data_IF_315509087868
#
_entry.id   IF_315509087868
#
_cell.length_a   1.000
_cell.length_b   1.000
_cell.length_c   1.000
_cell.angle_alpha   90.00
_cell.angle_beta   90.00
_cell.angle_gamma   90.00
#
_symmetry.space_group_name_H-M   'P 1'
#
loop_
_entity.id
_entity.type
_entity.pdbx_description
1 polymer ?
#
# COMPACT_ATOMS: atom_id res chain seq x y z
N UNK A 1 -5.13 60.48 0.75
CA UNK A 1 -6.28 61.22 -0.02
C UNK A 1 -7.06 60.06 -0.44
N UNK A 2 -8.23 59.15 -0.59
CA UNK A 2 -9.11 59.48 0.72
C UNK A 2 -9.41 58.58 1.09
N UNK A 3 -10.29 58.47 2.73
CA UNK A 3 -10.93 57.48 3.06
C UNK A 3 -12.23 57.09 2.54
N UNK A 4 -13.25 55.87 3.47
CA UNK A 4 -14.35 55.55 3.32
C UNK A 4 -15.37 55.04 2.61
N UNK A 5 -15.81 54.30 2.97
CA UNK A 5 -17.32 53.91 4.29
C UNK A 5 -17.58 52.62 4.27
N UNK A 6 -17.94 51.38 5.20
CA UNK A 6 -19.04 50.50 5.24
C UNK A 6 -20.26 51.11 5.05
N UNK A 7 -20.80 50.15 4.67
CA UNK A 7 -22.63 50.47 4.79
C UNK A 7 -23.04 49.11 5.55
N UNK A 8 -23.93 49.11 6.60
CA UNK A 8 -25.31 48.19 6.91
C UNK A 8 -26.31 48.92 6.64
N UNK A 9 -26.68 47.89 5.99
CA UNK A 9 -28.65 48.16 5.78
C UNK A 9 -29.45 47.06 7.03
N UNK A 10 -30.00 47.51 7.91
CA UNK A 10 -31.19 47.48 8.84
C UNK A 10 -32.41 47.74 8.00
N UNK A 11 -33.16 47.18 7.74
CA UNK A 11 -34.39 46.97 7.21
C UNK A 11 -35.68 47.28 8.46
N UNK A 12 -35.78 48.12 8.88
CA UNK A 12 -37.62 48.41 9.00
C UNK A 12 -38.89 48.06 8.80
N UNK A 13 -39.53 47.63 9.76
CA UNK A 13 -41.35 47.94 9.39
C UNK A 13 -42.45 46.53 8.90
N UNK A 14 -42.91 46.29 9.11
CA UNK A 14 -44.00 46.66 9.88
C UNK A 14 -45.39 45.91 10.36
N UNK A 15 -45.93 46.40 11.94
CA UNK A 15 -46.81 45.69 12.78
C UNK A 15 -47.83 45.36 12.77
N UNK A 16 -48.75 44.30 12.54
CA UNK A 16 -50.27 44.35 12.59
C UNK A 16 -50.59 43.61 14.12
N UNK A 17 -51.00 44.44 14.80
CA UNK A 17 -51.33 44.02 16.25
C UNK A 17 -53.07 44.21 16.07
N UNK A 18 -54.03 42.95 15.73
CA UNK A 18 -55.10 43.15 16.08
C UNK A 18 -55.70 41.17 16.04
N UNK A 19 -56.11 41.01 17.40
CA UNK A 19 -57.03 40.21 18.01
C UNK A 19 -57.24 39.03 17.49
N UNK A 20 -57.52 38.05 18.33
CA UNK A 20 -58.18 36.96 18.35
C UNK A 20 -57.95 35.86 19.59
N UNK A 21 -58.40 36.54 20.97
CA UNK A 21 -58.96 35.54 21.83
C UNK A 21 -59.85 34.80 21.13
N UNK A 22 -59.21 33.59 21.52
CA UNK A 22 -60.06 32.24 20.90
C UNK A 22 -59.44 31.13 21.98
N UNK A 23 -59.65 31.11 23.29
CA UNK A 23 -59.97 30.52 24.35
C UNK A 23 -61.04 28.72 23.57
N UNK A 24 -60.40 28.18 22.90
CA UNK A 24 -60.56 26.64 22.03
C UNK A 24 -60.36 26.17 23.68
N UNK A 25 -60.70 25.60 25.00
CA UNK A 25 -61.45 24.69 25.34
C UNK A 25 -61.55 23.28 24.55
N UNK A 26 -61.40 22.80 23.89
CA UNK A 26 -61.06 21.72 23.37
C UNK A 26 -61.14 20.50 24.58
N UNK A 27 -61.49 20.12 25.11
CA UNK A 27 -61.54 19.36 25.91
C UNK A 27 -61.87 18.06 25.02
N UNK A 28 -60.83 17.76 24.66
CA UNK A 28 -60.73 15.82 23.53
C UNK A 28 -60.70 14.96 24.65
N UNK A 29 -61.72 14.59 25.38
CA UNK A 29 -62.13 13.57 26.05
C UNK A 29 -62.55 12.61 24.94
N UNK A 30 -61.50 11.79 24.96
CA UNK A 30 -61.78 10.38 23.97
C UNK A 30 -60.56 9.94 22.88
N UNK A 31 -60.24 8.88 23.46
CA UNK A 31 -60.34 7.70 24.24
C UNK A 31 -59.06 7.41 24.66
N UNK A 32 -58.03 7.50 25.45
CA UNK A 32 -56.56 6.79 25.75
C UNK A 32 -56.89 5.44 25.60
N UNK A 33 -57.64 4.58 24.90
CA UNK A 33 -57.46 3.12 24.88
C UNK A 33 -56.21 3.18 24.28
N UNK A 34 -55.04 2.92 25.42
CA UNK A 34 -53.46 2.50 25.36
C UNK A 34 -53.89 0.96 24.78
N UNK A 35 -54.11 1.46 23.58
CA UNK A 35 -53.86 0.53 22.20
C UNK A 35 -52.33 0.73 21.87
N UNK A 36 -51.17 -0.14 21.60
CA UNK A 36 -49.94 0.10 21.70
C UNK A 36 -49.89 0.88 20.27
N UNK A 37 -49.67 2.13 19.99
CA UNK A 37 -49.31 3.06 18.85
C UNK A 37 -48.90 1.90 17.97
N UNK A 38 -49.44 1.21 16.99
CA UNK A 38 -48.79 0.11 16.35
C UNK A 38 -48.48 1.44 14.59
N UNK A 39 -47.27 0.55 14.50
CA UNK A 39 -46.63 1.49 13.84
C UNK A 39 -46.94 1.02 12.43
N UNK A 40 -47.27 2.19 11.23
CA UNK A 40 -47.66 1.94 10.04
C UNK A 40 -46.66 2.01 8.91
N UNK A 41 -45.47 2.01 9.74
CA UNK A 41 -44.13 2.24 8.38
C UNK A 41 -42.95 2.49 9.29
N UNK A 42 -41.86 2.27 8.83
CA UNK A 42 -40.48 2.30 9.36
C UNK A 42 -40.20 3.52 10.06
N UNK A 43 -40.81 4.62 9.17
CA UNK A 43 -40.59 5.94 10.07
C UNK A 43 -40.85 6.42 11.17
N UNK A 44 -41.68 5.73 12.05
CA UNK A 44 -42.69 5.35 12.97
C UNK A 44 -41.98 5.10 13.80
N UNK A 45 -40.79 4.20 13.49
CA UNK A 45 -40.10 3.62 14.10
C UNK A 45 -38.98 4.32 15.05
N UNK A 46 -38.82 5.09 15.84
CA UNK A 46 -37.68 5.73 16.35
C UNK A 46 -36.57 5.12 17.09
N UNK A 47 -36.97 4.26 17.51
CA UNK A 47 -36.05 3.51 18.40
C UNK A 47 -34.90 2.78 17.16
N UNK A 48 -33.54 3.16 17.82
CA UNK A 48 -32.48 2.93 16.56
C UNK A 48 -32.15 1.11 16.75
N UNK A 49 -32.47 0.79 17.80
CA UNK A 49 -32.61 -0.73 18.64
C UNK A 49 -33.94 -1.62 17.65
N UNK A 50 -34.95 -0.63 17.08
CA UNK A 50 -36.22 -1.20 16.82
C UNK A 50 -36.22 -0.77 15.35
N UNK A 51 -35.60 -0.47 14.58
CA UNK A 51 -36.35 0.84 13.68
C UNK A 51 -37.22 0.17 12.52
N UNK A 52 -37.37 -0.68 12.22
CA UNK A 52 -38.33 -1.56 11.48
C UNK A 52 -39.91 -1.99 11.83
N UNK A 53 -40.77 -1.28 11.27
CA UNK A 53 -42.38 -1.78 11.37
C UNK A 53 -42.73 -3.29 11.02
N UNK A 54 -42.97 -4.06 11.63
CA UNK A 54 -43.60 -5.17 10.92
C UNK A 54 -45.17 -5.23 11.09
N UNK A 55 -45.22 -5.07 9.49
CA UNK A 55 -46.74 -4.57 9.09
C UNK A 55 -47.80 -5.86 9.17
N UNK A 56 -47.31 -6.68 9.44
CA UNK A 56 -48.48 -8.39 10.13
C UNK A 56 -48.98 -7.70 11.77
N UNK A 57 -47.88 -7.57 12.55
CA UNK A 57 -48.03 -7.00 14.23
C UNK A 57 -48.05 -5.52 14.30
N UNK A 58 -48.05 -4.55 13.36
CA UNK A 58 -48.24 -3.42 13.86
C UNK A 58 -46.87 -2.84 14.64
N UNK A 59 -45.72 -3.61 15.25
CA UNK A 59 -44.54 -4.04 16.38
C UNK A 59 -43.64 -3.19 15.54
N UNK A 60 -42.70 -1.84 16.04
CA UNK A 60 -41.27 -2.19 15.78
C UNK A 60 -40.56 -2.92 16.46
N UNK A 61 -39.87 -3.22 15.33
CA UNK A 61 -38.76 -4.55 15.72
C UNK A 61 -37.75 -4.18 15.39
N UNK A 62 -36.41 -5.36 15.73
CA UNK A 62 -34.85 -5.57 14.98
C UNK A 62 -34.96 -6.18 13.73
N UNK A 63 -34.08 -5.62 12.79
CA UNK A 63 -33.73 -6.61 11.51
C UNK A 63 -33.77 -7.84 11.76
N UNK A 64 -33.48 -8.75 12.73
CA UNK A 64 -33.44 -10.03 12.76
C UNK A 64 -35.00 -10.66 12.48
N UNK A 65 -35.34 -9.87 13.05
CA UNK A 65 -37.21 -10.32 13.21
C UNK A 65 -37.64 -10.24 11.94
N UNK A 66 -37.39 -9.78 10.94
CA UNK A 66 -37.78 -9.88 8.96
C UNK A 66 -37.36 -11.16 8.77
N UNK A 67 -38.10 -11.13 7.96
CA UNK A 67 -37.44 -12.49 6.93
C UNK A 67 -36.41 -12.16 5.63
N UNK A 68 -36.13 -10.61 5.31
CA UNK A 68 -34.68 -10.45 4.45
C UNK A 68 -34.42 -9.55 5.87
N UNK A 69 -33.78 -9.51 6.21
CA UNK A 69 -33.14 -9.05 7.00
C UNK A 69 -31.75 -7.63 6.98
N UNK A 70 -31.27 -8.15 5.74
CA UNK A 70 -29.70 -7.11 5.16
C UNK A 70 -30.67 -6.46 4.24
N UNK A 71 -31.59 -7.27 3.19
CA UNK A 71 -32.73 -5.64 2.79
C UNK A 71 -33.41 -5.12 3.42
N UNK A 72 -33.73 -5.00 4.39
CA UNK A 72 -34.14 -4.31 5.86
C UNK A 72 -33.52 -3.64 5.65
N UNK A 73 -31.89 -3.51 6.13
CA UNK A 73 -31.07 -2.77 6.86
C UNK A 73 -30.94 -1.76 5.35
N UNK A 74 -30.50 -2.31 4.16
CA UNK A 74 -30.12 -1.65 3.40
C UNK A 74 -31.47 -0.48 2.57
N UNK A 75 -32.49 -0.79 3.05
CA UNK A 75 -33.65 0.07 2.64
C UNK A 75 -33.34 1.11 3.40
N UNK A 76 -33.02 1.24 4.75
CA UNK A 76 -33.16 2.19 5.93
C UNK A 76 -32.37 3.65 4.66
N UNK A 77 -32.17 3.57 3.75
CA UNK A 77 -31.22 4.76 3.00
C UNK A 77 -30.25 5.48 3.55
N UNK A 78 -29.66 4.69 5.10
CA UNK A 78 -28.79 5.60 5.53
C UNK A 78 -27.06 5.77 4.60
N UNK A 79 -26.76 5.02 3.40
CA UNK A 79 -26.48 4.57 2.87
C UNK A 79 -25.22 3.64 3.43
N UNK A 80 -25.03 3.07 4.13
CA UNK A 80 -24.27 2.72 4.74
C UNK A 80 -24.14 1.61 6.04
N UNK A 81 -25.03 1.21 6.63
CA UNK A 81 -25.50 0.01 7.06
C UNK A 81 -26.69 -1.22 6.45
N UNK A 82 -25.59 -1.85 5.27
CA UNK A 82 -26.48 -2.45 4.41
C UNK A 82 -26.86 -3.80 5.11
N UNK A 83 -26.11 -4.67 6.34
CA UNK A 83 -26.02 -5.84 6.97
C UNK A 83 -26.82 -5.73 8.31
N UNK A 84 -27.55 -6.61 8.08
CA UNK A 84 -28.24 -7.15 10.02
C UNK A 84 -27.10 -8.10 10.88
N UNK A 85 -26.90 -7.72 11.91
CA UNK A 85 -25.95 -8.29 12.52
C UNK A 85 -26.77 -8.19 14.10
N UNK A 86 -26.92 -9.20 14.92
CA UNK A 86 -27.72 -9.20 16.16
C UNK A 86 -28.55 -8.00 16.23
N UNK A 87 -29.58 -8.29 15.22
CA UNK A 87 -30.52 -7.39 15.61
C UNK A 87 -30.51 -5.81 15.27
N UNK A 88 -29.27 -5.48 14.76
CA UNK A 88 -28.62 -4.22 14.42
C UNK A 88 -28.27 -3.89 13.16
N UNK A 89 -28.47 -2.62 12.41
CA UNK A 89 -28.02 -2.72 11.42
C UNK A 89 -26.36 -2.25 11.27
N UNK A 90 -25.55 -2.66 10.37
CA UNK A 90 -23.62 -2.46 10.48
C UNK A 90 -23.28 -2.77 8.93
N UNK A 91 -22.03 -1.77 8.85
CA UNK A 91 -21.35 -1.85 7.19
C UNK A 91 -21.65 -3.44 7.12
N UNK A 92 -20.95 -4.20 7.61
CA UNK A 92 -20.59 -5.46 7.25
C UNK A 92 -20.73 -6.54 8.48
N UNK A 93 -20.09 -7.53 8.01
CA UNK A 93 -19.89 -8.61 9.18
C UNK A 93 -19.62 -9.75 8.47
N UNK A 94 -18.95 -10.91 9.43
CA UNK A 94 -18.26 -11.89 9.28
C UNK A 94 -19.11 -12.68 8.17
N UNK A 95 -18.66 -13.33 6.58
CA UNK A 95 -19.17 -13.58 5.85
C UNK A 95 -20.66 -13.05 5.09
N UNK A 96 -20.30 -11.58 5.33
CA UNK A 96 -20.99 -10.87 4.52
C UNK A 96 -20.50 -9.29 4.22
N UNK A 97 -18.82 -10.07 3.69
CA UNK A 97 -17.80 -8.95 3.51
C UNK A 97 -18.04 -8.16 2.19
N UNK A 98 -19.06 -8.70 1.43
CA UNK A 98 -18.97 -7.88 0.03
C UNK A 98 -20.14 -6.61 0.42
N UNK A 99 -20.49 -6.49 1.61
CA UNK A 99 -21.20 -5.37 1.76
C UNK A 99 -20.31 -3.90 1.78
N UNK A 100 -19.18 -4.54 1.48
CA UNK A 100 -18.09 -2.76 1.24
C UNK A 100 -17.41 -3.05 0.11
N UNK A 101 -17.26 -1.77 -0.16
CA UNK A 101 -17.57 -1.59 -1.97
C UNK A 101 -16.53 -0.07 -1.69
N UNK A 102 -16.23 0.59 -2.79
CA UNK A 102 -15.52 1.35 -3.06
C UNK A 102 -14.37 1.62 -2.42
N UNK A 103 -14.17 2.46 -1.45
CA UNK A 103 -12.81 3.27 -1.22
C UNK A 103 -12.99 2.55 0.10
N UNK A 104 -13.46 1.83 0.61
CA UNK A 104 -13.75 0.92 1.74
C UNK A 104 -13.99 -0.60 1.71
N UNK A 105 -13.16 -1.61 1.09
CA UNK A 105 -13.46 -2.51 0.57
C UNK A 105 -13.37 -4.06 1.43
N UNK A 106 -12.89 -3.32 2.67
CA UNK A 106 -12.52 -4.46 3.55
C UNK A 106 -13.15 -4.10 5.14
N UNK A 107 -14.21 -5.55 5.71
CA UNK A 107 -14.42 -5.64 6.83
C UNK A 107 -13.95 -5.67 7.97
N UNK A 108 -14.05 -4.56 8.92
CA UNK A 108 -13.45 -4.91 10.33
C UNK A 108 -14.36 -5.62 11.01
N UNK A 109 -14.18 -6.65 11.33
CA UNK A 109 -15.27 -7.73 12.00
C UNK A 109 -15.04 -7.43 13.23
N UNK A 110 -14.32 -6.92 13.81
CA UNK A 110 -13.95 -6.14 15.39
C UNK A 110 -15.14 -5.37 15.32
N UNK A 111 -14.96 -4.29 14.24
CA UNK A 111 -15.69 -3.00 14.37
C UNK A 111 -17.19 -2.83 13.86
N UNK A 112 -17.65 -4.36 13.16
CA UNK A 112 -18.13 -3.92 12.08
C UNK A 112 -18.55 -3.06 11.03
N UNK A 113 -17.01 -2.43 10.80
CA UNK A 113 -17.11 -0.95 10.04
C UNK A 113 -16.62 -1.22 8.51
N UNK A 114 -16.32 -0.86 7.47
CA UNK A 114 -16.16 -0.83 6.39
C UNK A 114 -14.65 -0.31 6.45
N UNK A 115 -13.64 -0.15 6.16
CA UNK A 115 -12.30 0.29 6.06
C UNK A 115 -11.81 0.08 4.78
N UNK A 116 -11.05 1.40 4.88
CA UNK A 116 -9.77 0.89 3.29
C UNK A 116 -8.72 -0.18 3.40
N UNK A 117 -8.30 -0.62 2.47
CA UNK A 117 -7.43 -1.29 1.96
C UNK A 117 -5.88 -0.87 2.47
N UNK A 118 -5.49 -1.80 3.40
CA UNK A 118 -4.38 -1.34 4.04
C UNK A 118 -2.83 -2.53 3.32
N UNK A 119 -3.23 -3.59 2.56
CA UNK A 119 -2.67 -5.26 2.10
C UNK A 119 -2.94 -5.54 0.94
N UNK A 120 -2.21 -5.71 0.38
CA UNK A 120 -2.73 -6.54 -1.43
C UNK A 120 -3.70 -7.80 -0.64
N UNK A 121 -3.07 -8.35 -0.09
CA UNK A 121 -4.08 -9.47 0.81
C UNK A 121 -5.01 -9.45 0.68
N UNK A 122 -5.80 -7.97 1.39
CA UNK A 122 -6.66 -7.98 1.49
C UNK A 122 -8.25 -8.07 0.31
N UNK A 123 -7.38 -7.91 -0.90
CA UNK A 123 -7.36 -7.79 -1.83
C UNK A 123 -7.49 -9.45 -3.47
N UNK A 124 -8.31 -10.08 -2.42
CA UNK A 124 -7.94 -11.41 -2.77
C UNK A 124 -7.68 -11.62 -4.40
N UNK A 125 -8.62 -10.60 -5.43
CA UNK A 125 -8.87 -10.98 -6.81
C UNK A 125 -8.18 -9.91 -7.45
N UNK A 126 -7.26 -9.32 -6.48
CA UNK A 126 -6.55 -8.01 -7.13
C UNK A 126 -5.38 -7.55 -6.53
N UNK A 127 -4.88 -6.09 -6.06
CA UNK A 127 -4.17 -5.58 -5.00
C UNK A 127 -4.86 -4.40 -4.87
N UNK A 128 -4.64 -3.93 -3.29
CA UNK A 128 -4.68 -3.04 -2.49
C UNK A 128 -3.94 -1.88 -3.91
N UNK A 129 -5.22 -0.59 -3.83
CA UNK A 129 -4.16 0.76 -4.14
C UNK A 129 -3.93 1.32 -2.73
N UNK A 130 -2.64 0.90 -2.45
CA UNK A 130 -2.62 1.77 -1.10
C UNK A 130 -2.31 3.63 -1.21
N UNK A 131 -2.37 3.72 -2.13
CA UNK A 131 -2.69 5.63 -2.02
C UNK A 131 -4.39 5.74 -1.56
N UNK A 132 -5.33 4.97 -2.16
CA UNK A 132 -6.79 5.42 -2.02
C UNK A 132 -7.18 4.32 -1.60
N UNK A 133 -7.04 3.16 -1.21
CA UNK A 133 -7.58 2.65 -0.15
C UNK A 133 -8.59 1.55 -0.56
N UNK A 134 -8.37 1.80 -1.76
CA UNK A 134 -9.95 0.67 -2.78
C UNK A 134 -8.84 -0.32 -3.23
N UNK A 135 -9.54 -1.57 -3.35
CA UNK A 135 -9.20 -2.92 -4.37
C UNK A 135 -9.15 -2.03 -5.63
N UNK A 136 -7.86 -2.95 -6.83
CA UNK A 136 -7.88 -2.68 -8.07
C UNK A 136 -9.40 -3.30 -8.26
N UNK A 137 -10.43 -3.12 -9.89
CA UNK A 137 -11.41 -4.05 -10.71
C UNK A 137 -10.21 -4.86 -10.64
N UNK A 138 -10.90 -6.44 -10.74
CA UNK A 138 -10.54 -7.35 -11.14
C UNK A 138 -10.56 -7.05 -12.93
N UNK A 139 -11.64 -6.67 -13.39
CA UNK A 139 -11.57 -6.23 -14.38
C UNK A 139 -10.38 -5.13 -15.16
N UNK A 140 -9.56 -4.68 -14.18
CA UNK A 140 -8.49 -4.16 -14.69
C UNK A 140 -7.00 -4.94 -14.16
N UNK A 141 -7.27 -5.86 -14.81
CA UNK A 141 -6.23 -7.30 -14.56
C UNK A 141 -5.55 -7.73 -16.26
N UNK A 142 -4.30 -6.64 -16.22
CA UNK A 142 -3.46 -6.83 -17.90
C UNK A 142 -2.69 -7.85 -16.87
N UNK A 143 -2.26 -8.89 -18.11
CA UNK A 143 -1.25 -9.71 -18.29
C UNK A 143 0.09 -9.97 -19.05
N UNK A 144 1.21 -9.51 -18.65
CA UNK A 144 2.36 -9.45 -19.27
C UNK A 144 3.46 -11.01 -19.95
N UNK A 145 3.79 -11.53 -20.54
CA UNK A 145 4.40 -12.45 -20.35
C UNK A 145 5.26 -12.61 -21.74
N UNK A 146 6.46 -12.28 -21.63
CA UNK A 146 7.21 -12.03 -22.72
C UNK A 146 8.17 -13.44 -22.64
N UNK A 147 7.73 -14.94 -22.43
CA UNK A 147 8.45 -15.84 -22.99
C UNK A 147 7.97 -15.90 -24.49
N UNK A 148 9.07 -17.28 -25.13
CA UNK A 148 9.23 -17.13 -26.58
C UNK A 148 8.34 -17.88 -26.77
N UNK A 149 7.62 -19.36 -25.84
CA UNK A 149 6.88 -19.68 -25.48
C UNK A 149 4.98 -19.41 -25.67
N UNK A 150 5.03 -18.08 -24.62
CA UNK A 150 3.92 -17.32 -24.65
C UNK A 150 3.10 -16.79 -25.92
N UNK A 151 1.66 -17.02 -26.30
CA UNK A 151 1.03 -16.93 -27.25
C UNK A 151 0.98 -14.72 -26.62
N UNK A 152 2.05 -14.30 -26.48
CA UNK A 152 1.67 -13.17 -26.39
C UNK A 152 1.34 -12.06 -27.45
N UNK A 153 0.52 -10.94 -26.99
CA UNK A 153 0.77 -10.28 -28.52
C UNK A 153 0.57 -8.63 -28.15
N UNK A 154 0.33 -7.68 -29.05
CA UNK A 154 0.40 -5.85 -28.81
C UNK A 154 -1.22 -6.00 -29.01
N UNK A 155 -2.16 -6.47 -28.88
CA UNK A 155 -3.34 -6.19 -28.32
C UNK A 155 -3.97 -7.06 -27.40
N UNK A 156 -3.34 -7.79 -27.19
CA UNK A 156 -3.58 -8.85 -25.76
C UNK A 156 -3.65 -7.93 -24.48
N UNK A 157 -3.76 -8.86 -23.53
CA UNK A 157 -3.40 -8.26 -21.61
C UNK A 157 -4.41 -9.41 -21.01
N UNK A 158 -5.28 -10.20 -21.62
CA UNK A 158 -5.71 -11.68 -20.94
C UNK A 158 -4.77 -12.69 -20.39
N UNK A 159 -4.72 -13.30 -19.63
CA UNK A 159 -4.27 -14.67 -19.42
C UNK A 159 -3.68 -15.67 -20.49
N UNK A 160 -4.83 -15.73 -21.37
CA UNK A 160 -4.68 -16.65 -22.15
C UNK A 160 -4.00 -15.75 -23.07
N UNK A 161 -3.66 -14.60 -23.38
CA UNK A 161 -3.01 -13.74 -24.49
C UNK A 161 -2.68 -12.63 -23.68
N UNK A 162 -1.76 -12.44 -23.11
CA UNK A 162 -0.83 -11.73 -22.46
C UNK A 162 -0.32 -10.81 -23.70
N UNK A 163 0.59 -9.38 -22.76
CA UNK A 163 0.83 -8.58 -23.25
C UNK A 163 2.83 -9.14 -23.68
N UNK A 164 3.19 -8.80 -24.28
CA UNK A 164 4.29 -9.49 -24.75
C UNK A 164 5.78 -8.62 -23.73
N UNK A 165 5.48 -7.15 -23.57
CA UNK A 165 6.34 -6.34 -22.79
C UNK A 165 5.71 -5.62 -21.94
N UNK A 166 6.32 -5.13 -20.65
CA UNK A 166 5.54 -3.92 -20.19
C UNK A 166 4.87 -2.59 -20.49
N UNK A 167 5.73 -2.22 -21.29
CA UNK A 167 5.61 -0.83 -21.98
C UNK A 167 4.25 -1.41 -23.16
N UNK A 168 3.88 -2.44 -23.76
CA UNK A 168 2.34 -2.63 -23.90
C UNK A 168 1.38 -2.13 -22.77
N UNK A 169 1.75 -3.23 -21.71
CA UNK A 169 0.70 -3.44 -20.98
C UNK A 169 0.53 -1.70 -20.07
N UNK A 170 1.92 -0.83 -20.43
CA UNK A 170 1.51 0.31 -19.22
C UNK A 170 0.75 1.30 -20.13
N UNK A 171 1.02 1.17 -21.71
CA UNK A 171 -0.15 1.83 -22.88
C UNK A 171 -1.30 1.61 -22.44
N UNK A 172 -1.68 0.36 -22.23
CA UNK A 172 -3.03 -0.23 -22.16
C UNK A 172 -3.64 -0.27 -20.73
N UNK A 173 -3.38 -0.07 -19.95
CA UNK A 173 -3.11 0.23 -18.53
C UNK A 173 -4.37 1.55 -18.07
N UNK A 174 -5.47 1.28 -17.83
CA UNK A 174 -6.65 2.02 -17.45
C UNK A 174 -6.12 2.85 -15.70
N UNK A 175 -6.58 3.79 -15.76
CA UNK A 175 -6.25 4.08 -13.80
C UNK A 175 -6.82 3.11 -13.59
N UNK A 176 -5.86 2.79 -12.49
CA UNK A 176 -6.02 2.25 -11.12
C UNK A 176 -6.17 0.41 -11.80
N UNK A 177 -4.50 0.03 -12.72
CA UNK A 177 -4.70 -1.43 -13.01
C UNK A 177 -3.97 -2.66 -12.15
N UNK A 178 -3.54 -3.69 -12.38
CA UNK A 178 -2.81 -4.87 -11.66
C UNK A 178 -2.13 -5.39 -13.18
N UNK A 179 -0.89 -5.41 -13.34
CA UNK A 179 -0.21 -5.31 -14.21
C UNK A 179 0.33 -6.98 -13.56
N UNK A 180 0.10 -8.36 -13.82
CA UNK A 180 0.71 -9.35 -13.68
C UNK A 180 1.84 -9.58 -14.79
N UNK A 181 2.93 -9.69 -14.07
CA UNK A 181 3.85 -9.59 -14.80
C UNK A 181 4.64 -11.08 -14.72
N UNK A 182 4.85 -12.00 -16.05
CA UNK A 182 5.17 -13.27 -15.93
C UNK A 182 6.88 -13.67 -16.19
N UNK A 183 7.33 -14.84 -15.05
CA UNK A 183 8.95 -14.60 -15.17
C UNK A 183 9.00 -15.22 -16.98
N UNK A 184 10.10 -14.52 -17.87
CA UNK A 184 10.33 -15.14 -19.22
C UNK A 184 11.13 -16.55 -18.84
N UNK A 185 10.51 -17.76 -19.28
CA UNK A 185 11.24 -18.51 -19.37
C UNK A 185 12.19 -19.02 -20.63
N UNK A 186 12.47 -18.57 -21.34
CA UNK A 186 13.04 -18.50 -22.49
C UNK A 186 14.52 -17.70 -22.34
N UNK A 187 15.65 -17.63 -22.80
CA UNK A 187 16.90 -17.57 -22.79
C UNK A 187 16.83 -16.29 -23.30
N UNK A 188 16.83 -14.59 -23.40
CA UNK A 188 17.86 -14.51 -22.10
C UNK A 188 17.26 -14.76 -20.44
N UNK A 189 15.79 -15.45 -20.35
CA UNK A 189 15.57 -15.20 -19.19
C UNK A 189 15.35 -13.32 -18.49
N UNK A 190 15.17 -12.57 -18.94
CA UNK A 190 15.12 -11.27 -18.85
C UNK A 190 14.19 -10.43 -19.85
N UNK A 191 13.10 -9.83 -19.61
CA UNK A 191 12.62 -8.81 -20.62
C UNK A 191 13.79 -7.96 -21.24
N UNK A 192 13.13 -7.63 -22.97
CA UNK A 192 13.96 -6.69 -23.32
C UNK A 192 14.17 -5.44 -22.36
N UNK A 193 15.10 -4.61 -23.17
CA UNK A 193 15.40 -3.45 -22.40
C UNK A 193 14.47 -2.21 -22.52
N UNK A 194 13.72 -1.95 -21.34
CA UNK A 194 12.43 -0.52 -21.94
C UNK A 194 12.93 0.32 -20.80
N UNK A 195 12.91 1.50 -21.14
CA UNK A 195 12.70 2.93 -20.35
C UNK A 195 10.88 3.13 -20.11
N UNK A 196 10.44 2.65 -18.32
CA UNK A 196 9.10 2.45 -18.58
C UNK A 196 8.51 3.61 -17.52
N UNK A 197 7.67 4.92 -18.17
CA UNK A 197 7.27 5.48 -17.10
C UNK A 197 5.89 5.14 -16.57
N UNK A 198 5.81 5.18 -14.98
CA UNK A 198 4.60 5.50 -14.16
C UNK A 198 3.66 6.92 -14.25
N UNK A 199 2.93 6.85 -14.92
CA UNK A 199 2.41 8.47 -14.83
C UNK A 199 1.05 8.04 -14.25
N UNK A 200 -0.07 6.76 -13.79
CA UNK A 200 -1.21 6.70 -13.69
C UNK A 200 -0.96 5.83 -11.86
N UNK A 201 -1.75 5.01 -10.97
CA UNK A 201 -1.38 4.31 -10.52
C UNK A 201 -1.97 3.10 -10.92
N UNK A 202 -0.80 2.06 -10.72
CA UNK A 202 -0.55 1.06 -11.02
C UNK A 202 0.05 0.00 -10.56
N UNK A 203 -0.42 -0.96 -10.27
CA UNK A 203 0.24 -2.09 -9.44
C UNK A 203 0.97 -3.18 -10.55
N UNK A 204 2.23 -3.99 -10.04
CA UNK A 204 3.05 -4.66 -10.95
C UNK A 204 3.23 -5.40 -10.36
N UNK A 205 2.69 -6.91 -10.28
CA UNK A 205 3.34 -7.96 -8.89
C UNK A 205 3.41 -9.57 -10.04
N UNK A 206 4.68 -9.92 -9.65
CA UNK A 206 5.07 -11.34 -9.79
C UNK A 206 4.10 -12.27 -9.27
N UNK A 207 3.71 -13.36 -10.06
CA UNK A 207 2.92 -14.43 -9.52
C UNK A 207 4.29 -15.44 -8.27
N UNK A 208 3.11 -15.92 -7.88
CA UNK A 208 4.34 -16.79 -6.37
C UNK A 208 4.74 -17.75 -6.76
N UNK A 209 6.35 -17.64 -6.99
CA UNK A 209 7.36 -18.50 -7.40
C UNK A 209 8.35 -17.92 -8.75
N UNK A 210 7.68 -16.91 -9.40
CA UNK A 210 8.31 -16.38 -10.59
C UNK A 210 8.77 -15.42 -10.02
N UNK A 211 9.95 -15.01 -10.93
CA UNK A 211 11.25 -14.10 -10.83
C UNK A 211 11.60 -13.23 -11.85
N UNK A 212 10.34 -12.46 -12.52
CA UNK A 212 10.49 -11.70 -13.36
C UNK A 212 11.59 -10.67 -13.42
N UNK A 213 12.54 -10.10 -14.77
CA UNK A 213 13.25 -9.38 -14.52
C UNK A 213 13.07 -8.50 -15.72
N UNK A 214 13.42 -7.19 -15.00
CA UNK A 214 12.87 -5.64 -15.82
C UNK A 214 14.50 -5.53 -16.25
N UNK A 215 15.13 -4.67 -17.26
CA UNK A 215 16.13 -4.20 -16.86
C UNK A 215 15.89 -2.77 -17.81
N UNK A 216 16.78 -1.66 -17.79
CA UNK A 216 16.41 -0.14 -18.81
C UNK A 216 17.73 -0.21 -19.54
N UNK A 217 17.21 0.52 -20.68
CA UNK A 217 17.49 1.16 -21.82
C UNK A 217 18.29 1.95 -22.15
N UNK A 218 19.45 2.15 -22.79
CA UNK A 218 20.19 3.03 -22.97
C UNK A 218 21.06 4.04 -22.12
N UNK A 219 21.16 3.58 -21.02
CA UNK A 219 21.65 4.57 -19.33
C UNK A 219 20.60 4.87 -19.01
N UNK A 220 19.35 4.67 -19.05
CA UNK A 220 17.92 5.09 -18.60
C UNK A 220 17.20 4.32 -17.48
N UNK A 221 16.81 4.23 -16.51
CA UNK A 221 16.30 3.44 -15.38
C UNK A 221 15.07 3.36 -16.01
N UNK A 222 14.98 1.62 -15.72
CA UNK A 222 14.09 0.50 -16.01
C UNK A 222 11.88 0.58 -15.84
N UNK A 223 12.45 1.51 -14.86
CA UNK A 223 11.19 2.07 -13.90
C UNK A 223 11.46 3.44 -13.94
N UNK A 224 10.63 4.54 -14.21
CA UNK A 224 10.79 5.95 -13.55
C UNK A 224 9.05 6.05 -13.08
N UNK A 225 8.76 6.80 -11.87
CA UNK A 225 7.84 7.10 -11.09
C UNK A 225 7.31 8.67 -11.45
N UNK A 226 6.64 9.47 -12.12
CA UNK A 226 6.48 10.91 -12.26
C UNK A 226 5.18 11.30 -11.10
N UNK A 227 5.42 12.33 -10.98
CA UNK A 227 4.53 12.76 -10.32
C UNK A 227 3.41 12.47 -10.18
N UNK A 228 2.88 12.04 -11.28
CA UNK A 228 1.34 11.66 -11.36
C UNK A 228 1.00 10.10 -10.89
N UNK A 229 2.49 9.29 -11.12
CA UNK A 229 1.90 8.26 -11.38
C UNK A 229 2.36 7.57 -9.55
N UNK A 230 1.19 6.27 -9.23
CA UNK A 230 1.77 5.45 -7.99
C UNK A 230 1.91 4.24 -7.95
N UNK A 231 3.42 3.67 -8.04
CA UNK A 231 3.43 2.50 -8.09
C UNK A 231 3.32 1.29 -7.18
N UNK A 232 2.56 0.19 -7.45
CA UNK A 232 3.10 -0.60 -6.27
C UNK A 232 3.29 -1.94 -6.56
N UNK A 233 4.48 -2.45 -6.28
CA UNK A 233 5.22 -3.82 -6.59
C UNK A 233 5.63 -4.82 -6.03
N UNK A 234 5.26 -5.92 -6.45
CA UNK A 234 5.92 -6.93 -5.32
C UNK A 234 6.38 -8.34 -6.56
N UNK A 235 7.55 -9.02 -5.62
CA UNK A 235 7.78 -10.24 -6.68
C UNK A 235 8.80 -9.43 -7.61
N UNK A 236 8.95 -8.71 -7.94
CA UNK A 236 9.39 -8.04 -9.57
C UNK A 236 11.36 -7.92 -9.07
N UNK A 237 12.09 -8.47 -9.70
CA UNK A 237 13.39 -8.41 -9.90
C UNK A 237 13.39 -7.00 -10.98
N UNK A 238 14.41 -5.86 -10.79
CA UNK A 238 14.80 -5.32 -11.78
C UNK A 238 16.58 -5.20 -11.83
N UNK A 239 17.29 -5.39 -12.70
CA UNK A 239 18.52 -5.85 -12.17
C UNK A 239 19.26 -5.36 -14.17
N UNK A 240 20.39 -5.53 -13.88
CA UNK A 240 21.52 -5.08 -15.05
C UNK A 240 21.30 -4.22 -15.71
N UNK A 241 20.74 -3.02 -15.55
CA UNK A 241 20.78 -2.09 -16.17
C UNK A 241 21.96 -1.13 -16.44
N UNK A 242 22.12 -0.92 -17.38
CA UNK A 242 23.61 -0.63 -18.41
C UNK A 242 24.27 0.79 -18.34
N UNK A 243 25.13 1.31 -18.51
CA UNK A 243 25.61 2.49 -19.19
C UNK A 243 25.52 3.71 -18.00
N UNK A 244 25.59 3.56 -16.82
CA UNK A 244 25.26 4.44 -15.84
C UNK A 244 23.58 4.20 -15.48
N UNK A 245 22.41 3.65 -16.25
CA UNK A 245 20.94 3.53 -15.97
C UNK A 245 20.94 2.86 -14.55
N UNK A 246 20.25 3.97 -13.79
CA UNK A 246 19.21 3.30 -12.49
C UNK A 246 18.54 1.93 -12.36
N UNK A 247 17.88 1.18 -11.49
CA UNK A 247 17.08 0.10 -11.68
C UNK A 247 15.77 1.43 -11.57
N UNK A 248 15.58 1.53 -10.31
CA UNK A 248 13.95 2.69 -10.10
C UNK A 248 14.05 4.04 -9.53
N UNK A 249 13.34 4.75 -10.72
CA UNK A 249 13.53 6.41 -10.23
C UNK A 249 12.24 7.04 -9.71
N UNK A 250 12.43 7.54 -8.52
CA UNK A 250 10.85 8.03 -7.85
C UNK A 250 11.13 9.46 -8.32
N UNK A 251 10.62 10.08 -9.45
CA UNK A 251 10.19 11.18 -10.25
C UNK A 251 9.60 11.95 -9.57
N UNK A 252 9.28 12.69 -8.34
CA UNK A 252 8.17 13.41 -7.57
C UNK A 252 6.81 12.53 -7.09
N UNK A 253 6.48 11.26 -8.20
CA UNK A 253 5.57 10.47 -7.61
C UNK A 253 5.66 9.31 -6.32
N UNK A 254 5.29 8.43 -6.08
CA UNK A 254 4.84 7.90 -5.05
C UNK A 254 5.07 6.15 -5.72
N UNK A 255 6.07 5.52 -4.67
CA UNK A 255 6.49 3.85 -4.92
C UNK A 255 6.72 3.08 -3.60
N UNK A 256 5.22 1.96 -3.69
CA UNK A 256 5.51 1.22 -2.59
C UNK A 256 6.31 -0.35 -3.27
N UNK A 257 7.07 -0.56 -2.50
CA UNK A 257 8.26 -1.63 -3.17
C UNK A 257 8.18 -2.77 -2.22
N UNK A 258 7.61 -4.23 -2.43
CA UNK A 258 7.60 -4.73 -1.19
C UNK A 258 8.18 -6.77 -1.89
N UNK A 259 9.11 -7.00 -1.37
CA UNK A 259 9.36 -8.26 -2.05
C UNK A 259 10.15 -8.37 -3.30
N UNK A 260 10.67 -7.34 -3.42
CA UNK A 260 11.65 -7.17 -4.67
C UNK A 260 12.95 -6.99 -4.67
N UNK A 261 13.46 -7.27 -6.12
CA UNK A 261 14.87 -7.09 -5.96
C UNK A 261 15.49 -5.64 -7.13
N UNK A 262 15.75 -4.99 -6.24
CA UNK A 262 16.54 -4.13 -7.81
C UNK A 262 18.14 -3.97 -6.71
N UNK A 263 18.74 -4.68 -8.54
CA UNK A 263 20.06 -5.01 -7.58
C UNK A 263 20.96 -5.03 -9.13
N UNK A 264 22.15 -4.95 -8.92
CA UNK A 264 23.28 -4.93 -9.63
C UNK A 264 22.76 -3.85 -11.45
N UNK A 265 22.47 -2.69 -10.66
CA UNK A 265 21.89 -1.69 -12.16
C UNK A 265 23.01 -0.54 -11.27
N UNK A 266 23.57 -0.32 -13.02
CA UNK A 266 24.67 0.51 -13.11
C UNK A 266 24.99 1.85 -12.87
N UNK A 267 24.18 2.46 -12.52
CA UNK A 267 23.57 3.98 -11.76
C UNK A 267 23.06 4.19 -10.72
N UNK A 268 22.88 2.52 -9.68
CA UNK A 268 22.35 3.08 -8.40
C UNK A 268 21.25 2.07 -8.52
N UNK A 269 20.49 1.05 -7.66
CA UNK A 269 19.59 0.92 -7.55
C UNK A 269 18.31 1.65 -7.95
N UNK A 270 17.97 2.40 -6.35
CA UNK A 270 17.00 3.06 -6.38
C UNK A 270 17.51 5.09 -5.96
N UNK A 271 16.74 5.52 -7.15
CA UNK A 271 16.84 7.10 -6.76
C UNK A 271 15.68 7.59 -6.40
N UNK A 272 15.49 8.67 -5.70
CA UNK A 272 13.98 9.25 -5.13
C UNK A 272 14.73 10.75 -5.35
N UNK A 273 13.72 11.49 -6.09
CA UNK A 273 13.94 12.83 -6.27
C UNK A 273 12.55 13.76 -6.54
N UNK A 274 12.57 14.63 -7.05
CA UNK A 274 11.60 15.87 -7.35
C UNK A 274 10.64 15.64 -6.20
N UNK A 275 10.80 15.72 -4.77
CA UNK A 275 9.91 15.63 -3.94
C UNK A 275 8.85 14.10 -3.93
N UNK A 276 9.72 13.25 -4.50
CA UNK A 276 8.90 11.75 -4.55
C UNK A 276 9.28 11.23 -3.05
N UNK A 277 8.10 10.12 -3.00
CA UNK A 277 8.15 9.54 -1.44
C UNK A 277 8.06 7.75 -1.98
N UNK A 278 9.10 6.89 -1.32
CA UNK A 278 9.20 5.28 -1.39
C UNK A 278 8.91 5.03 -0.27
N UNK A 279 8.19 4.14 -0.32
CA UNK A 279 7.97 3.03 1.09
C UNK A 279 8.23 1.77 0.40
N UNK A 280 9.35 1.24 0.99
CA UNK A 280 10.08 0.22 0.75
C UNK A 280 10.43 -1.05 1.93
N UNK A 281 9.52 -1.74 1.79
CA UNK A 281 9.82 -2.93 2.59
C UNK A 281 9.88 -4.64 1.91
N UNK A 282 10.68 -5.65 2.70
CA UNK A 282 11.59 -6.84 2.54
C UNK A 282 11.93 -7.26 1.73
N UNK A 283 12.68 -6.19 0.70
CA UNK A 283 13.20 -6.14 -0.35
C UNK A 283 14.91 -6.79 -0.38
N UNK A 284 15.60 -6.91 -1.23
CA UNK A 284 16.83 -6.21 -1.72
C UNK A 284 17.30 -5.13 -2.31
N UNK A 285 18.36 -4.14 -2.24
CA UNK A 285 18.58 -3.41 -2.79
C UNK A 285 20.30 -2.95 -3.34
N UNK A 286 20.78 -3.06 -4.15
CA UNK A 286 21.78 -2.40 -4.37
C UNK A 286 22.94 -3.69 -5.01
N UNK A 287 24.04 -3.75 -4.87
CA UNK A 287 24.71 -4.86 -5.67
C UNK A 287 26.22 -4.56 -5.50
N UNK A 288 27.03 -5.68 -4.79
CA UNK A 288 28.47 -5.25 -4.86
C UNK A 288 29.15 -4.88 -5.53
N UNK A 289 29.13 -4.79 -7.09
CA UNK A 289 29.43 -4.98 -7.95
C UNK A 289 29.25 -3.70 -8.70
N UNK A 290 28.46 -3.05 -8.29
CA UNK A 290 28.00 -1.44 -8.39
C UNK A 290 29.13 -0.14 -7.53
N UNK A 291 29.90 -0.03 -7.80
CA UNK A 291 30.67 1.17 -7.69
C UNK A 291 30.83 2.77 -8.04
N UNK A 292 31.55 3.38 -6.55
CA UNK A 292 31.20 4.82 -6.72
C UNK A 292 29.51 5.61 -7.15
N UNK A 293 28.71 4.49 -6.31
CA UNK A 293 27.76 5.44 -6.46
C UNK A 293 26.41 4.65 -4.68
N UNK A 294 25.72 5.47 -4.84
CA UNK A 294 24.78 4.46 -3.82
C UNK A 294 24.15 3.54 -4.22
N UNK A 295 23.40 2.83 -2.99
CA UNK A 295 22.24 1.49 -3.47
C UNK A 295 21.23 2.63 -3.67
N UNK A 296 21.15 3.33 -2.32
CA UNK A 296 19.68 4.01 -2.43
C UNK A 296 20.07 5.96 -2.29
N UNK A 297 20.01 6.54 -3.11
CA UNK A 297 19.94 8.06 -2.91
C UNK A 297 19.29 8.75 -2.99
N UNK A 298 18.80 9.38 -2.13
CA UNK A 298 17.36 10.28 -1.55
C UNK A 298 18.15 11.47 -2.01
N UNK A 299 18.22 12.01 -2.85
CA UNK A 299 18.15 13.75 -3.59
C UNK A 299 16.88 14.62 -2.98
N UNK A 300 16.03 14.41 -3.28
CA UNK A 300 14.72 15.22 -2.79
C UNK A 300 13.11 14.40 -2.77
N UNK A 301 13.22 14.30 -1.98
CA UNK A 301 11.79 13.03 -1.79
C UNK A 301 11.97 12.50 0.38
N UNK A 302 11.26 11.52 0.24
CA UNK A 302 10.85 10.88 1.69
C UNK A 302 11.37 9.49 1.77
N UNK A 303 12.03 8.82 2.18
CA UNK A 303 11.79 7.15 1.96
C UNK A 303 11.88 6.64 3.51
N UNK A 304 10.60 6.00 3.40
CA UNK A 304 10.18 4.48 4.97
C UNK A 304 10.69 3.64 4.53
N UNK A 305 11.52 2.84 5.05
CA UNK A 305 12.79 1.54 4.59
C UNK A 305 12.28 0.83 6.03
N UNK A 306 11.55 -0.52 5.78
CA UNK A 306 11.81 -1.84 6.77
C UNK A 306 12.01 -2.68 6.37
N UNK A 307 12.49 -3.73 7.00
CA UNK A 307 13.14 -5.12 6.89
C UNK A 307 13.89 -5.42 5.21
N UNK A 308 14.77 -4.75 4.96
CA UNK A 308 15.09 -4.40 3.70
C UNK A 308 16.41 -4.60 3.86
N UNK A 309 17.43 -5.55 3.10
CA UNK A 309 18.74 -5.93 2.96
C UNK A 309 19.23 -4.77 1.62
N UNK A 310 20.13 -3.56 2.27
CA UNK A 310 20.50 -2.94 1.30
C UNK A 310 22.39 -3.21 0.86
N UNK A 311 22.79 -3.70 0.31
CA UNK A 311 24.57 -4.01 -0.30
C UNK A 311 24.94 -3.21 -0.96
N UNK A 312 25.79 -2.17 -1.05
CA UNK A 312 26.50 -1.38 -1.95
C UNK A 312 27.91 -1.82 -1.84
N UNK A 313 28.23 -1.35 -3.68
CA UNK A 313 29.73 -1.93 -3.81
C UNK A 313 30.94 -0.80 -3.15
N UNK A 314 31.88 -1.12 -3.71
CA UNK A 314 32.91 0.05 -3.33
C UNK A 314 33.63 1.28 -3.83
N UNK A 315 34.45 1.65 -3.33
CA UNK A 315 35.35 2.96 -3.94
C UNK A 315 34.22 4.50 -3.13
N UNK A 316 33.30 4.86 -3.46
CA UNK A 316 32.50 6.41 -2.53
C UNK A 316 31.30 5.63 -2.70
N UNK A 317 31.31 4.27 -2.51
CA UNK A 317 29.76 3.77 -2.36
C UNK A 317 29.28 3.66 -1.48
N UNK A 318 27.70 4.05 -0.97
CA UNK A 318 26.81 3.64 0.09
C UNK A 318 25.90 2.55 0.04
N UNK A 319 25.42 2.06 1.58
CA UNK A 319 23.79 1.41 0.82
C UNK A 319 22.97 2.70 0.99
N UNK A 320 23.24 3.74 1.66
CA UNK A 320 22.13 4.56 1.95
C UNK A 320 22.93 6.34 1.61
N UNK A 321 22.71 7.02 0.39
CA UNK A 321 22.85 8.15 0.38
C UNK A 321 21.70 9.24 0.62
N UNK A 322 21.66 10.26 0.88
CA UNK A 322 21.05 11.67 0.62
C UNK A 322 21.58 13.04 0.89
N UNK A 323 20.80 13.91 0.36
CA UNK A 323 21.09 15.14 0.76
C UNK A 323 20.63 16.01 1.88
N UNK A 324 19.47 15.87 2.63
CA UNK A 324 18.67 15.90 3.69
C UNK A 324 17.66 14.30 4.07
N UNK A 325 18.25 13.88 5.24
CA UNK A 325 17.74 13.02 5.35
C UNK A 325 16.40 13.03 6.72
N UNK A 326 16.25 14.22 6.90
CA UNK A 326 15.27 13.94 7.82
C UNK A 326 13.99 13.83 7.61
N UNK A 327 13.11 13.45 6.16
CA UNK A 327 12.76 13.01 6.21
C UNK A 327 12.52 10.90 5.60
N UNK A 328 13.95 10.94 5.63
CA UNK A 328 14.11 9.79 5.80
C UNK A 328 14.05 8.69 7.07
N UNK A 329 13.30 7.62 7.03
CA UNK A 329 13.46 6.67 8.26
C UNK A 329 13.82 5.24 8.12
N UNK A 330 13.91 4.44 8.52
CA UNK A 330 14.64 3.44 8.39
C UNK A 330 14.83 2.80 9.49
N UNK A 331 13.89 1.10 9.25
CA UNK A 331 13.77 0.68 10.83
C UNK A 331 14.29 -1.04 10.21
N UNK A 332 14.56 -2.29 11.23
CA UNK A 332 14.36 -3.76 10.56
C UNK A 332 15.50 -4.01 9.73
N UNK A 333 16.23 -2.96 8.91
CA UNK A 333 17.16 -2.81 8.15
C UNK A 333 18.39 -3.75 8.48
N UNK A 334 19.12 -4.14 7.07
CA UNK A 334 20.16 -4.55 7.30
C UNK A 334 21.01 -3.60 6.18
N UNK A 335 22.03 -2.88 6.90
CA UNK A 335 22.72 -1.50 5.66
C UNK A 335 24.23 -2.01 5.90
N UNK A 336 24.79 -2.44 4.45
CA UNK A 336 26.15 -2.75 4.50
C UNK A 336 26.85 -2.08 3.22
N UNK A 337 28.11 -1.84 2.93
CA UNK A 337 29.05 -1.31 1.86
C UNK A 337 30.37 -2.43 1.86
N UNK A 338 30.56 -2.74 0.60
CA UNK A 338 32.18 -2.70 0.54
C UNK A 338 33.04 -2.00 0.59
N UNK A 339 32.42 -0.46 0.72
CA UNK A 339 33.43 0.65 0.80
C UNK A 339 34.24 0.63 1.97
N UNK A 340 35.01 1.52 2.13
CA UNK A 340 36.16 1.72 3.24
C UNK A 340 35.23 3.35 3.86
N UNK A 341 34.31 3.90 2.95
CA UNK A 341 33.65 4.91 3.50
C UNK A 341 32.06 4.17 4.16
N UNK A 342 31.09 5.16 5.07
CA UNK A 342 30.38 4.82 5.98
C UNK A 342 29.10 4.36 4.97
N UNK A 343 28.60 3.37 5.28
CA UNK A 343 27.45 2.61 4.42
C UNK A 343 26.08 3.91 4.42
N UNK A 344 26.11 4.82 5.41
CA UNK A 344 25.16 5.60 5.56
C UNK A 344 25.50 7.21 5.57
N UNK A 345 25.44 7.97 4.52
CA UNK A 345 25.90 8.91 4.11
C UNK A 345 24.80 9.58 3.77
N UNK A 346 23.83 9.96 4.64
CA UNK A 346 22.36 10.41 5.35
C UNK A 346 22.19 11.12 6.26
N UNK A 347 22.95 12.38 6.13
CA UNK A 347 23.03 13.42 7.51
C UNK A 347 20.75 13.34 7.79
N UNK A 348 20.67 13.29 9.01
CA UNK A 348 19.44 14.20 9.50
C UNK A 348 18.21 12.40 9.43
N UNK A 349 18.69 11.29 8.65
CA UNK A 349 18.02 10.12 8.84
C UNK A 349 18.04 9.60 10.26
N UNK A 350 16.48 8.55 10.29
CA UNK A 350 16.38 8.16 11.34
C UNK A 350 16.12 6.63 11.11
N UNK A 351 17.21 5.95 12.02
CA UNK A 351 17.59 4.48 11.94
C UNK A 351 17.51 3.54 13.53
N UNK A 352 16.33 3.01 12.96
CA UNK A 352 16.60 2.02 14.32
C UNK A 352 16.49 0.68 13.97
N UNK A 353 16.34 -0.17 15.65
CA UNK A 353 16.10 -1.68 15.21
C UNK A 353 16.53 -2.56 14.31
N UNK A 354 17.80 -1.87 13.65
CA UNK A 354 18.67 -2.17 12.15
C UNK A 354 20.02 -2.40 12.82
N UNK A 355 20.31 -3.14 11.41
CA UNK A 355 21.85 -4.03 11.40
C UNK A 355 22.72 -3.38 11.02
N UNK A 356 24.12 -2.41 10.93
CA UNK A 356 25.09 -2.10 10.31
C UNK A 356 26.62 -2.11 10.18
N UNK A 357 27.01 -1.53 9.88
CA UNK A 357 28.63 -1.58 9.72
C UNK A 357 29.39 -0.80 11.01
N UNK A 358 28.79 0.12 10.74
CA UNK A 358 29.20 1.50 12.10
C UNK A 358 28.24 1.14 13.02
N UNK A 359 28.91 1.88 13.90
CA UNK A 359 27.61 2.43 14.75
C UNK A 359 26.95 3.74 15.47
N UNK A 360 25.95 3.66 15.13
CA UNK A 360 25.09 4.58 14.66
C UNK A 360 23.50 4.35 15.81
N UNK A 361 23.79 4.96 17.03
CA UNK A 361 22.49 5.03 17.94
C UNK A 361 22.45 3.75 18.61
N UNK A 362 21.47 3.17 19.07
CA UNK A 362 21.68 2.20 19.59
C UNK A 362 21.59 0.53 18.19
N UNK A 363 21.21 0.79 16.95
CA UNK A 363 21.41 -0.11 16.03
C UNK A 363 23.21 -0.90 16.10
N UNK A 364 22.73 -2.29 16.28
CA UNK A 364 23.46 -3.78 15.99
C UNK A 364 24.56 -2.99 14.76
N UNK A 365 26.20 -2.66 15.89
CA UNK A 365 26.97 -2.12 15.07
C UNK A 365 28.43 -4.06 14.72
N UNK A 366 28.21 -4.34 13.32
CA UNK A 366 28.49 -5.36 12.89
C UNK A 366 30.00 -5.27 12.56
N UNK A 367 30.15 -4.40 12.59
CA UNK A 367 31.79 -3.97 11.64
C UNK A 367 32.06 -4.51 10.22
N UNK A 368 32.74 -4.38 9.95
CA UNK A 368 33.62 -3.83 8.33
C UNK A 368 32.34 -5.73 7.95
N UNK A 369 31.97 -5.05 7.15
CA UNK A 369 31.11 -6.51 5.85
C UNK A 369 32.52 -7.37 5.36
N UNK A 370 32.00 -8.28 5.81
CA UNK A 370 32.42 -9.69 5.17
C UNK A 370 31.60 -9.92 3.91
N UNK A 371 32.08 -10.10 2.59
CA UNK A 371 31.15 -10.57 1.44
C UNK A 371 30.27 -11.99 1.74
N UNK A 372 31.20 -12.97 2.38
CA UNK A 372 30.81 -14.29 2.53
C UNK A 372 29.70 -14.18 3.80
N UNK A 373 29.00 -13.14 4.04
CA UNK A 373 27.89 -13.38 5.01
C UNK A 373 26.94 -13.83 4.28
N UNK A 374 26.41 -13.43 2.68
CA UNK A 374 25.49 -13.60 1.68
C UNK A 374 26.32 -14.77 0.76
N UNK A 375 25.16 -15.55 0.04
CA UNK A 375 25.39 -16.20 -0.90
C UNK A 375 26.31 -16.03 -1.81
N UNK A 376 25.94 -14.76 -2.44
CA UNK A 376 26.46 -13.64 -3.87
C UNK A 376 26.27 -12.62 -4.06
N UNK A 377 27.08 -11.59 -2.75
CA UNK A 377 26.87 -10.39 -2.52
C UNK A 377 27.11 -9.44 -3.76
N UNK A 378 28.41 -9.86 -4.75
CA UNK A 378 28.81 -9.34 -6.45
C UNK A 378 27.50 -9.69 -6.84
N UNK A 379 26.55 -10.57 -7.16
CA UNK A 379 25.46 -11.00 -7.75
C UNK A 379 23.89 -10.09 -7.31
N UNK A 380 24.33 -9.25 -6.13
CA UNK A 380 23.61 -8.71 -5.53
C UNK A 380 22.09 -9.88 -4.77
N UNK A 381 22.73 -10.91 -4.46
CA UNK A 381 21.97 -12.51 -3.74
C UNK A 381 22.17 -11.80 -2.72
N UNK A 382 21.38 -11.19 -1.80
CA UNK A 382 21.82 -10.92 -0.30
C UNK A 382 20.77 -11.57 0.55
N UNK A 383 20.39 -13.08 0.46
CA UNK A 383 20.16 -14.29 1.41
C UNK A 383 21.74 -14.05 2.26
N UNK A 384 21.40 -14.39 3.48
CA UNK A 384 22.57 -14.83 4.59
C UNK A 384 22.79 -16.26 4.37
N UNK A 385 23.93 -16.45 4.23
CA UNK A 385 24.80 -17.58 4.01
C UNK A 385 24.72 -18.23 6.01
N UNK A 386 24.15 -19.36 6.13
CA UNK A 386 24.29 -19.68 7.43
C UNK A 386 25.54 -20.18 7.72
N UNK A 387 25.30 -19.18 8.97
CA UNK A 387 26.57 -19.46 10.25
C UNK A 387 27.45 -18.79 9.51
N UNK A 388 27.61 -17.70 8.86
CA UNK A 388 28.81 -16.75 8.53
C UNK A 388 28.70 -15.69 8.57
N UNK A 389 27.33 -15.14 8.95
CA UNK A 389 27.14 -13.58 9.40
C UNK A 389 27.26 -13.62 11.04
N UNK A 390 27.26 -11.77 11.36
CA UNK A 390 27.28 -11.75 12.74
C UNK A 390 26.14 -12.26 13.20
N UNK A 391 26.24 -13.01 14.40
CA UNK A 391 24.74 -13.58 14.89
C UNK A 391 23.87 -12.59 15.75
N UNK A 392 24.43 -11.13 15.37
CA UNK A 392 23.44 -10.34 16.36
C UNK A 392 22.81 -10.03 15.09
N UNK A 393 22.60 -9.93 14.05
CA UNK A 393 21.50 -9.83 12.90
C UNK A 393 19.58 -10.63 13.35
N UNK A 394 20.54 -11.49 13.79
CA UNK A 394 19.62 -12.53 14.00
C UNK A 394 18.25 -11.80 14.82
N UNK A 395 18.59 -10.72 15.80
CA UNK A 395 17.80 -10.17 17.05
C UNK A 395 18.06 -9.05 17.22
N UNK A 396 18.77 -8.09 15.93
CA UNK A 396 18.64 -6.68 15.41
C UNK A 396 17.23 -5.94 15.39
N UNK A 397 16.11 -6.57 15.00
CA UNK A 397 15.04 -5.81 14.32
C UNK A 397 14.29 -6.05 15.62
N UNK A 398 12.70 -5.48 15.00
CA UNK A 398 11.99 -5.47 16.31
C UNK A 398 10.66 -5.90 15.55
N UNK A 399 10.03 -6.78 15.14
CA UNK A 399 9.23 -6.92 14.40
C UNK A 399 7.76 -6.68 15.61
N UNK A 400 7.24 -5.92 14.92
CA UNK A 400 5.61 -5.20 15.53
C UNK A 400 4.64 -5.12 14.90
N UNK A 401 3.12 -5.54 15.24
CA UNK A 401 2.13 -5.65 14.99
C UNK A 401 1.75 -4.40 13.10
N UNK A 402 1.57 -4.86 11.98
CA UNK A 402 1.55 -4.00 10.76
C UNK A 402 2.90 -4.47 9.77
N UNK A 403 4.44 -5.03 10.97
CA UNK A 403 4.98 -5.47 9.59
C UNK A 403 4.90 -6.33 8.84
N UNK A 404 5.16 -6.64 7.43
CA UNK A 404 5.09 -8.07 7.08
C UNK A 404 5.26 -9.38 7.61
N UNK A 405 4.26 -10.36 7.19
CA UNK A 405 4.14 -11.43 8.40
C UNK A 405 5.64 -12.72 7.65
N UNK A 406 5.55 -12.42 6.66
CA UNK A 406 7.17 -13.31 5.57
C UNK A 406 8.18 -12.23 5.47
N UNK A 407 9.55 -13.38 5.29
CA UNK A 407 10.57 -12.47 5.07
C UNK A 407 10.30 -12.32 2.95
N UNK A 408 11.62 -12.15 2.29
CA UNK A 408 11.28 -12.15 0.90
C UNK A 408 11.28 -13.21 0.65
N UNK A 409 11.73 -14.60 1.19
CA UNK A 409 11.65 -15.88 0.44
C UNK A 409 9.94 -16.67 0.81
N UNK A 410 9.68 -16.04 2.07
CA UNK A 410 7.80 -16.30 2.54
C UNK A 410 7.55 -17.11 3.54
N UNK A 411 9.22 -17.06 4.01
CA UNK A 411 9.35 -17.54 5.37
C UNK A 411 8.83 -16.80 6.92
N UNK A 412 8.21 -17.37 7.52
CA UNK A 412 7.44 -16.66 8.85
C UNK A 412 7.84 -15.88 9.65
N UNK A 413 7.53 -14.60 9.97
CA UNK A 413 7.77 -14.04 10.54
C UNK A 413 7.42 -14.21 11.98
N UNK A 414 7.53 -13.40 12.65
CA UNK A 414 7.13 -13.52 14.18
C UNK A 414 5.98 -13.13 14.19
N UNK A 415 4.61 -13.89 14.90
CA UNK A 415 3.10 -13.51 15.04
C UNK A 415 2.87 -12.33 16.18
N UNK A 416 3.91 -12.15 17.24
CA UNK A 416 4.09 -10.93 18.12
C UNK A 416 4.70 -10.61 18.20
N UNK A 417 4.64 -9.41 18.90
CA UNK A 417 5.91 -7.88 19.23
C UNK A 417 7.29 -8.78 19.84
N UNK A 418 8.41 -8.48 18.62
CA UNK A 418 9.34 -8.86 19.52
C UNK A 418 10.57 -9.13 18.42
N UNK A 419 11.93 -9.30 18.87
CA UNK A 419 12.86 -9.56 18.30
C UNK A 419 12.63 -10.15 17.03
N UNK A 420 13.52 -9.92 15.88
CA UNK A 420 13.30 -10.82 14.49
C UNK A 420 14.87 -10.34 13.75
N UNK A 421 15.52 -10.78 12.62
CA UNK A 421 16.52 -10.85 11.97
C UNK A 421 16.26 -9.35 11.46
N UNK A 422 17.29 -8.40 11.17
CA UNK A 422 17.67 -7.15 10.09
C UNK A 422 17.98 -7.57 8.92
N UNK A 423 16.98 -6.76 8.30
CA UNK A 423 17.38 -7.00 7.32
C UNK A 423 15.68 -7.68 6.36
N UNK A 424 15.75 -8.37 4.94
CA UNK A 424 14.93 -8.63 4.01
C UNK A 424 14.93 -11.07 4.28
N UNK A 425 16.05 -11.22 4.61
CA UNK A 425 16.14 -12.78 4.54
C UNK A 425 16.02 -12.96 6.03
N UNK A 426 15.29 -14.10 6.29
CA UNK A 426 15.47 -15.10 7.16
C UNK A 426 16.31 -16.52 7.02
N UNK A 427 16.83 -17.22 8.01
CA UNK A 427 17.09 -18.41 7.83
C UNK A 427 16.07 -19.31 8.19
N UNK A 428 15.46 -20.43 7.09
CA UNK A 428 14.49 -20.94 7.35
C UNK A 428 15.12 -22.06 8.64
#
# INVERSE_FOLDING_TARGET
MTQTSSETETGDGDGDPTTGDGDGDGDGDGDGDGDPMLCMGDEECTDPAMPFCDLNTGMCVSCDALLAADEACASLGDGNTPVCLDGSCVQCAEGKEEACVDTTPVCDTAANVCVACSDHDQCPDSACNLAEGNCIDPGNVLHVNGSGDANCSADGGTEGMPFCTLDQALVSADTNSLIVLHEVVTVPYVYPASSNTIQISVAIFAPEGETPVLLGAGGTAALTVTNAGNLFMRGVTIAGTQNGGEGLVVSGGQAWIEQSQIINNSGGAIVVDGGGTLSLENSFVGGGNVNNTAAIDVVDGALEMSFTTVGSGFGTSAALGCTDGAATTVRNSLLVSASDDDEVQCTGVTITDSALEMSMGDNAALGALTSGWFFDYDSGDFHLAPGMYPAVIESAATWTPGDSPTDIDGDPRPTEEGPDFAGADRIP
#
